data_IF_215011695281
#
_entry.id   IF_215011695281
#
_cell.length_a   1.000
_cell.length_b   1.000
_cell.length_c   1.000
_cell.angle_alpha   90.00
_cell.angle_beta   90.00
_cell.angle_gamma   90.00
#
_symmetry.space_group_name_H-M   'P 1'
#
loop_
_entity.id
_entity.type
_entity.pdbx_description
1 polymer ?
#
# COMPACT_ATOMS: atom_id res chain seq x y z
N UNK A 1 7.24 -18.54 8.91
CA UNK A 1 7.31 -18.40 7.22
C UNK A 1 6.57 -17.22 7.13
N UNK A 2 5.09 -17.06 7.23
CA UNK A 2 4.13 -16.08 7.38
C UNK A 2 5.05 -14.46 7.97
N UNK A 3 5.63 -14.85 9.24
CA UNK A 3 6.41 -13.61 9.32
C UNK A 3 7.60 -12.89 8.06
N UNK A 4 8.37 -13.91 7.62
CA UNK A 4 8.94 -13.72 6.54
C UNK A 4 8.57 -12.76 5.37
N UNK A 5 7.37 -13.58 5.35
CA UNK A 5 6.37 -12.86 3.85
C UNK A 5 5.82 -11.46 4.35
N UNK A 6 5.36 -11.61 5.61
CA UNK A 6 4.85 -10.19 6.52
C UNK A 6 6.34 -9.02 6.26
N UNK A 7 7.46 -9.67 6.57
CA UNK A 7 8.88 -8.55 6.93
C UNK A 7 9.12 -8.31 5.26
N UNK A 8 9.05 -9.33 4.42
CA UNK A 8 9.29 -8.61 3.04
C UNK A 8 8.38 -7.65 2.15
N UNK A 9 6.71 -7.76 2.41
CA UNK A 9 5.74 -6.97 2.36
C UNK A 9 6.20 -5.54 3.04
N UNK A 10 6.46 -5.39 3.81
CA UNK A 10 6.96 -4.24 5.18
C UNK A 10 7.81 -3.39 4.06
N UNK A 11 8.97 -4.18 3.65
CA UNK A 11 9.96 -3.58 2.50
C UNK A 11 9.20 -2.89 1.09
N UNK A 12 8.59 -4.15 0.60
CA UNK A 12 7.51 -3.44 -0.69
C UNK A 12 7.06 -2.34 -0.50
N UNK A 13 6.11 -2.61 0.63
CA UNK A 13 5.37 -1.21 1.25
C UNK A 13 6.12 0.03 1.65
N UNK A 14 7.15 -0.08 1.94
CA UNK A 14 8.29 1.41 1.92
C UNK A 14 8.58 1.48 0.53
N UNK A 15 9.27 0.78 -0.37
CA UNK A 15 9.98 0.98 -1.32
C UNK A 15 9.07 2.19 -2.41
N UNK A 16 7.41 1.22 -2.83
CA UNK A 16 6.48 1.83 -3.07
C UNK A 16 5.61 2.95 -2.90
N UNK A 17 5.73 3.08 -1.35
CA UNK A 17 5.23 4.29 -0.82
C UNK A 17 5.82 5.56 -1.80
N UNK A 18 7.39 5.17 -1.80
CA UNK A 18 8.79 6.14 -1.74
C UNK A 18 8.26 6.33 -3.19
N UNK A 19 8.22 5.24 -4.42
CA UNK A 19 7.97 6.00 -6.24
C UNK A 19 6.85 6.53 -6.11
N UNK A 20 6.01 6.21 -5.60
CA UNK A 20 4.52 6.37 -5.43
C UNK A 20 4.57 7.83 -4.87
N UNK A 21 5.17 8.30 -3.93
CA UNK A 21 5.54 9.74 -3.34
C UNK A 21 6.16 10.48 -4.51
N UNK A 22 7.23 10.71 -4.95
CA UNK A 22 8.34 10.80 -6.03
C UNK A 22 7.03 10.87 -6.98
N UNK A 23 6.24 10.27 -7.69
CA UNK A 23 5.03 10.28 -8.89
C UNK A 23 4.65 11.43 -8.44
N UNK A 24 3.96 11.01 -7.33
CA UNK A 24 2.61 12.37 -7.21
C UNK A 24 3.52 13.86 -7.24
N UNK A 25 4.52 14.02 -6.42
CA UNK A 25 5.54 15.27 -6.42
C UNK A 25 5.74 15.74 -7.60
N UNK A 26 6.08 14.78 -8.91
CA UNK A 26 6.61 15.49 -10.67
C UNK A 26 5.24 15.22 -11.36
N UNK A 27 4.31 14.22 -11.48
CA UNK A 27 3.05 14.49 -12.16
C UNK A 27 2.09 14.90 -11.37
N UNK A 28 1.14 15.61 -12.12
CA UNK A 28 -0.11 15.84 -11.98
C UNK A 28 -0.80 15.21 -12.59
N UNK A 29 -1.91 14.95 -12.00
CA UNK A 29 -3.07 13.68 -12.72
C UNK A 29 -4.27 13.62 -11.49
N UNK A 30 -5.57 13.63 -12.92
CA UNK A 30 -6.64 13.57 -12.00
C UNK A 30 -6.84 12.12 -11.09
N UNK A 31 -6.14 11.33 -11.82
CA UNK A 31 -6.32 9.41 -11.44
C UNK A 31 -5.89 9.67 -9.95
N UNK A 32 -5.03 10.76 -9.43
CA UNK A 32 -4.73 11.03 -7.93
C UNK A 32 -5.37 11.21 -7.06
N UNK A 33 -6.21 11.91 -7.44
CA UNK A 33 -7.78 11.88 -6.56
C UNK A 33 -7.91 11.12 -5.94
N UNK A 34 -7.82 10.13 -6.58
CA UNK A 34 -8.74 8.57 -6.04
C UNK A 34 -7.47 7.69 -5.32
N UNK A 35 -6.47 7.56 -5.89
CA UNK A 35 -5.31 6.46 -5.18
C UNK A 35 -4.87 6.87 -4.37
N UNK A 36 -4.23 8.76 -4.29
CA UNK A 36 -3.91 9.20 -3.21
C UNK A 36 -4.97 8.95 -1.42
N UNK A 37 -6.46 9.08 -1.64
CA UNK A 37 -7.01 9.01 -0.53
C UNK A 37 -6.72 7.11 -0.30
N UNK A 38 -7.50 6.46 -1.11
CA UNK A 38 -7.21 5.05 -0.95
C UNK A 38 -5.93 4.77 -0.62
N UNK A 39 -4.67 5.43 -0.82
CA UNK A 39 -3.39 4.85 -0.12
C UNK A 39 -2.99 5.40 1.58
N UNK A 40 -3.57 6.68 1.93
CA UNK A 40 -3.90 7.19 3.04
C UNK A 40 -4.81 6.36 3.95
N UNK A 41 -5.68 5.77 3.26
CA UNK A 41 -6.67 4.57 4.29
C UNK A 41 -6.52 3.40 4.74
N UNK A 42 -5.65 2.94 3.57
CA UNK A 42 -5.36 1.39 3.56
C UNK A 42 -3.67 1.83 4.69
N UNK A 43 -3.10 2.83 4.77
CA UNK A 43 -1.92 3.26 5.70
C UNK A 43 -2.59 3.51 6.86
N UNK A 44 -3.48 4.12 7.27
CA UNK A 44 -4.15 4.20 8.67
C UNK A 44 -4.46 3.23 9.58
N UNK A 45 -4.73 2.59 8.34
CA UNK A 45 -5.39 1.21 8.95
C UNK A 45 -4.08 0.09 9.51
N UNK A 46 -3.29 0.13 8.49
CA UNK A 46 -1.93 -0.60 8.98
C UNK A 46 -1.53 0.00 10.34
N UNK A 47 -1.09 1.08 10.49
CA UNK A 47 -0.83 2.19 11.49
C UNK A 47 -1.09 1.47 12.71
N UNK A 48 -2.80 1.40 13.02
CA UNK A 48 -4.11 0.87 14.15
C UNK A 48 -3.17 -0.43 14.46
N UNK A 49 -3.14 -1.17 12.73
CA UNK A 49 -2.99 -2.47 13.23
C UNK A 49 -1.42 -3.28 13.85
N UNK A 50 -0.72 -2.10 14.28
CA UNK A 50 0.44 -2.18 14.36
C UNK A 50 1.04 -2.72 15.30
N UNK A 51 0.26 -3.48 16.67
CA UNK A 51 0.10 -3.82 17.52
C UNK A 51 1.48 -5.16 17.44
N UNK A 52 2.60 -5.25 18.39
CA UNK A 52 3.28 -5.96 19.28
C UNK A 52 3.33 -7.21 19.16
N UNK A 53 1.97 -7.88 19.77
CA UNK A 53 1.60 -8.45 20.60
C UNK A 53 1.04 -9.85 19.54
N UNK A 54 1.85 -10.44 19.23
CA UNK A 54 1.33 -11.78 18.22
C UNK A 54 0.18 -12.38 18.63
N UNK A 55 -0.48 -12.13 19.39
CA UNK A 55 -2.21 -13.28 19.20
C UNK A 55 -3.36 -12.06 19.63
N UNK A 56 -3.53 -10.96 19.00
CA UNK A 56 -4.53 -10.37 19.21
C UNK A 56 -5.21 -10.33 18.10
N UNK A 57 -6.64 -11.28 18.36
CA UNK A 57 -7.62 -11.53 17.38
C UNK A 57 -8.26 -10.06 17.32
N UNK A 58 -8.49 -9.52 15.71
CA UNK A 58 -9.34 -8.63 15.65
C UNK A 58 -10.66 -9.22 14.70
N UNK A 59 -12.11 -9.49 15.16
CA UNK A 59 -13.09 -10.00 14.73
C UNK A 59 -12.76 -11.52 14.37
N UNK A 60 -12.04 -12.21 15.15
CA UNK A 60 -11.68 -14.04 14.78
C UNK A 60 -10.78 -14.20 13.95
N UNK A 61 -10.16 -12.90 13.60
CA UNK A 61 -9.01 -13.14 12.66
C UNK A 61 -7.74 -12.79 13.07
N UNK A 62 -6.67 -13.49 13.24
CA UNK A 62 -5.22 -12.85 13.11
C UNK A 62 -4.90 -11.96 12.59
N UNK A 63 -4.73 -10.91 13.18
CA UNK A 63 -4.09 -9.61 12.84
C UNK A 63 -2.88 -9.72 11.69
N UNK A 64 -2.21 -10.26 11.82
CA UNK A 64 -1.29 -10.69 10.90
C UNK A 64 -1.90 -10.75 9.24
N UNK A 65 -2.69 -11.90 9.23
CA UNK A 65 -3.02 -11.99 8.13
C UNK A 65 -4.12 -11.26 7.61
N UNK A 66 -4.15 -9.78 8.13
CA UNK A 66 -5.07 -8.90 7.87
C UNK A 66 -4.13 -7.90 7.30
N UNK A 67 -3.56 -8.08 7.62
CA UNK A 67 -1.42 -6.94 7.63
C UNK A 67 -1.29 -7.24 6.58
N UNK A 68 -0.92 -8.56 5.75
CA UNK A 68 -0.41 -9.48 4.60
C UNK A 68 -1.50 -8.89 3.40
N UNK A 69 -2.84 -8.90 3.73
CA UNK A 69 -3.87 -8.85 2.79
C UNK A 69 -3.65 -7.05 2.49
N UNK A 70 -3.63 -6.31 3.38
CA UNK A 70 -3.84 -4.35 3.30
C UNK A 70 -2.05 -4.43 2.56
N UNK A 71 -1.00 -4.95 2.98
CA UNK A 71 -0.18 -4.72 2.37
C UNK A 71 0.43 -5.25 0.77
N UNK A 72 -0.96 -6.25 0.15
CA UNK A 72 -0.59 -6.52 -1.10
C UNK A 72 -1.80 -5.80 -1.66
N UNK A 73 -3.14 -5.48 -1.29
CA UNK A 73 -4.10 -4.58 -1.72
C UNK A 73 -3.08 -3.41 -1.88
N UNK A 74 -2.32 -2.73 -0.96
CA UNK A 74 -1.47 -1.69 -1.25
C UNK A 74 -0.99 -1.33 -2.41
N UNK A 75 -0.53 -3.14 -2.54
CA UNK A 75 1.09 -3.03 -3.63
C UNK A 75 0.05 -2.69 -5.21
N UNK A 76 -0.66 -3.55 -4.92
CA UNK A 76 -1.67 -3.77 -6.19
C UNK A 76 -2.26 -2.29 -6.62
N UNK A 77 -2.48 -1.23 -5.88
CA UNK A 77 -2.83 0.17 -5.64
C UNK A 77 -2.02 0.63 -6.55
N UNK A 78 -0.91 0.63 -6.24
CA UNK A 78 0.56 1.41 -6.70
C UNK A 78 0.23 1.25 -7.96
N UNK A 79 0.51 -0.33 -8.04
CA UNK A 79 1.27 -0.90 -9.42
C UNK A 79 0.04 -0.15 -10.38
N UNK A 80 -1.25 -0.31 -10.38
CA UNK A 80 -1.98 0.08 -11.21
C UNK A 80 -1.93 1.94 -11.21
N UNK A 81 -2.00 2.38 -9.85
CA UNK A 81 -1.71 3.79 -10.11
C UNK A 81 -0.29 3.87 -11.13
N UNK A 82 0.85 3.69 -11.08
CA UNK A 82 1.89 3.80 -11.46
C UNK A 82 1.35 3.19 -13.43
N UNK A 83 1.09 2.08 -13.42
CA UNK A 83 0.93 1.94 -15.23
C UNK A 83 -0.10 2.82 -15.71
N UNK A 84 -1.49 3.47 -14.67
CA UNK A 84 -2.47 4.12 -15.10
C UNK A 84 -1.86 5.42 -15.36
N UNK A 85 -1.25 6.06 -14.64
CA UNK A 85 -0.01 7.26 -14.67
C UNK A 85 0.69 7.16 -15.90
N UNK A 86 1.49 6.23 -16.56
CA UNK A 86 2.71 5.85 -17.24
C UNK A 86 1.91 5.76 -18.80
N UNK A 87 0.83 5.35 -19.15
CA UNK A 87 -0.28 5.57 -20.06
C UNK A 87 -0.23 6.89 -20.49
N UNK A 88 -0.30 7.82 -20.01
CA UNK A 88 -0.62 9.28 -20.32
C UNK A 88 0.78 10.10 -20.85
N UNK A 89 2.02 9.49 -20.58
CA UNK A 89 3.14 10.08 -21.08
C UNK A 89 3.73 9.53 -22.23
N UNK A 90 2.84 9.10 -22.96
CA UNK A 90 3.63 8.52 -24.29
C UNK A 90 2.88 8.84 -25.60
N UNK A 91 1.75 9.98 -25.64
CA UNK A 91 1.62 10.76 -26.65
C UNK A 91 1.16 12.31 -26.32
N UNK A 92 1.88 13.24 -26.81
CA UNK A 92 1.86 14.44 -26.66
C UNK A 92 2.93 15.27 -25.74
#
# INVERSE_FOLDING_TARGET
MVDTLEFGLKILFFILSIIWMGKIMILRTDKQIVINPLLIGISAVLVMLHTSQSNIEFFGLDVQYIRIFLYIVYSLIILIGIWATNKRNGIF
#
